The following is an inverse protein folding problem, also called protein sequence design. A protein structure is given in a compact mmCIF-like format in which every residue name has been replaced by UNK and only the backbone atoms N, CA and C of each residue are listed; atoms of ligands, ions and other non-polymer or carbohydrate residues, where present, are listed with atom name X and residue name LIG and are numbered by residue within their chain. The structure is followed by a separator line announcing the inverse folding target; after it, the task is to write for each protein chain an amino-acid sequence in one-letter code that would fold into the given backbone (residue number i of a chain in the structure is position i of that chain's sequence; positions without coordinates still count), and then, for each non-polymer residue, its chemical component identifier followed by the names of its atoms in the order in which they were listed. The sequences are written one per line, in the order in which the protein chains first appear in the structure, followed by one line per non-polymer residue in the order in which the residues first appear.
data_IF_047122794524
#
_entry.id   IF_047122794524
#
_cell.length_a   1.000
_cell.length_b   1.000
_cell.length_c   1.000
_cell.angle_alpha   90.00
_cell.angle_beta   90.00
_cell.angle_gamma   90.00
#
_symmetry.space_group_name_H-M   'P 1'
#
loop_
_entity.id
_entity.type
_entity.pdbx_description
1 polymer ?
#
# COMPACT_ATOMS: atom_id res chain seq x y z
N UNK A 1 10.73 23.93 18.72
CA UNK A 1 10.78 22.32 18.80
C UNK A 1 11.71 21.78 17.43
N UNK A 2 13.25 21.28 17.91
CA UNK A 2 14.25 21.46 16.97
C UNK A 2 13.24 19.69 15.74
N UNK A 3 13.10 20.12 14.29
CA UNK A 3 12.89 19.60 13.47
C UNK A 3 13.34 17.79 13.05
N UNK A 4 14.44 17.84 13.54
CA UNK A 4 15.40 16.87 13.48
C UNK A 4 14.92 15.82 15.41
N UNK A 5 14.44 16.36 16.24
CA UNK A 5 14.36 16.14 17.49
C UNK A 5 12.83 15.42 17.32
N UNK A 6 12.15 15.55 16.35
CA UNK A 6 10.86 14.90 15.96
C UNK A 6 11.20 14.59 15.17
N UNK A 7 12.23 14.16 14.16
CA UNK A 7 12.17 13.34 12.56
C UNK A 7 12.40 11.63 13.70
N UNK A 8 13.67 12.37 14.56
CA UNK A 8 14.62 11.18 15.24
C UNK A 8 13.39 10.42 16.17
N UNK A 9 12.36 10.80 16.43
CA UNK A 9 11.59 10.03 17.40
C UNK A 9 10.30 9.18 16.14
N UNK A 10 10.05 9.87 15.30
CA UNK A 10 9.02 9.58 14.34
C UNK A 10 10.08 8.52 13.13
N UNK A 11 11.18 8.82 13.20
CA UNK A 11 11.73 7.43 11.84
C UNK A 11 11.71 5.83 12.83
N UNK A 12 11.62 5.65 13.79
CA UNK A 12 11.26 4.16 13.96
C UNK A 12 9.80 3.53 13.26
N UNK A 13 9.20 5.17 13.94
CA UNK A 13 7.18 4.27 13.55
C UNK A 13 7.22 4.31 11.92
N UNK A 14 8.45 4.24 11.01
CA UNK A 14 8.26 4.51 9.50
C UNK A 14 7.21 3.28 8.82
N UNK A 15 7.65 1.97 9.53
CA UNK A 15 7.50 0.84 8.91
C UNK A 15 5.86 0.60 9.42
N UNK A 16 5.56 1.16 10.61
CA UNK A 16 4.28 1.14 11.72
C UNK A 16 3.26 1.84 10.64
N UNK A 17 4.02 3.03 10.08
CA UNK A 17 3.24 4.03 9.07
C UNK A 17 3.18 3.40 7.56
N UNK A 18 4.39 2.84 7.37
CA UNK A 18 3.92 2.35 5.49
C UNK A 18 2.82 1.07 5.82
N UNK A 19 3.00 0.18 6.45
CA UNK A 19 1.81 -0.91 6.49
C UNK A 19 0.26 -0.09 6.95
N UNK A 20 0.34 1.03 8.12
CA UNK A 20 -1.06 1.22 7.46
C UNK A 20 -1.88 2.59 6.40
N UNK A 21 -0.45 3.04 5.56
CA UNK A 21 -0.99 3.43 4.35
C UNK A 21 -1.16 1.71 3.72
N UNK A 22 -0.39 0.73 3.68
CA UNK A 22 -0.50 -0.37 2.49
C UNK A 22 -1.89 -0.56 2.62
N UNK A 23 -2.54 -0.97 4.23
CA UNK A 23 -3.85 -1.88 4.62
C UNK A 23 -4.90 -0.31 4.13
N UNK A 24 -4.56 0.69 3.91
CA UNK A 24 -5.67 1.81 3.32
C UNK A 24 -5.42 1.57 2.11
N UNK A 25 -4.19 1.56 0.99
CA UNK A 25 -4.73 1.43 -0.16
C UNK A 25 -5.13 0.14 -0.52
N UNK A 26 -4.78 -1.14 0.31
CA UNK A 26 -5.72 -2.19 0.03
C UNK A 26 -7.75 -1.95 -0.12
N UNK A 27 -7.68 -1.22 1.40
CA UNK A 27 -9.16 -1.42 1.37
C UNK A 27 -9.32 -0.46 0.17
N UNK A 28 -9.14 1.12 -0.75
CA UNK A 28 -9.52 1.77 -1.79
C UNK A 28 -9.15 0.70 -2.83
N UNK A 29 -8.29 -0.01 -3.01
CA UNK A 29 -8.11 -1.11 -4.35
C UNK A 29 -9.32 -1.95 -4.45
N UNK A 30 -9.80 -2.74 -2.91
CA UNK A 30 -10.78 -3.27 -3.20
C UNK A 30 -12.21 -2.58 -3.64
N UNK A 31 -12.69 -1.56 -3.04
CA UNK A 31 -13.42 -0.46 -3.41
C UNK A 31 -13.11 -0.10 -4.96
N UNK A 32 -12.29 0.07 -5.57
CA UNK A 32 -12.35 0.13 -6.94
C UNK A 32 -12.55 -0.75 -8.22
N UNK A 33 -11.87 -1.84 -7.65
CA UNK A 33 -12.30 -3.50 -8.04
C UNK A 33 -13.37 -3.66 -8.13
N UNK A 34 -14.51 -3.68 -6.75
CA UNK A 34 -15.65 -3.89 -7.39
C UNK A 34 -16.61 -3.20 -7.97
N UNK A 35 -16.30 -1.43 -8.24
CA UNK A 35 -16.77 -1.00 -9.18
C UNK A 35 -16.95 -0.92 -10.57
N UNK A 36 -15.46 -1.19 -10.64
CA UNK A 36 -15.04 -1.72 -12.21
C UNK A 36 -15.63 -3.39 -12.42
N UNK A 37 -15.16 -3.99 -11.47
CA UNK A 37 -15.29 -5.54 -12.31
C UNK A 37 -16.63 -6.33 -11.89
N UNK A 38 -16.68 -5.98 -11.01
CA UNK A 38 -17.91 -6.88 -10.51
C UNK A 38 -19.76 -6.45 -10.66
N UNK A 39 -19.90 -7.13 -11.73
CA UNK A 39 -21.58 -6.68 -12.14
C UNK A 39 -22.29 -7.66 -11.84
N UNK A 40 -23.39 -7.61 -11.03
CA UNK A 40 -23.81 -6.21 -10.43
C UNK A 40 -23.26 -5.99 -8.96
N UNK A 41 -23.01 -4.91 -8.77
CA UNK A 41 -22.35 -4.12 -7.59
C UNK A 41 -22.51 -5.17 -6.44
N UNK A 42 -21.55 -5.94 -5.32
CA UNK A 42 -21.67 -6.68 -4.07
C UNK A 42 -21.02 -6.29 -3.33
N UNK A 43 -21.77 -5.90 -2.32
CA UNK A 43 -20.27 -5.47 -1.32
C UNK A 43 -19.50 -7.18 -0.54
N UNK A 44 -18.61 -7.60 -1.79
CA UNK A 44 -17.87 -8.91 -0.91
C UNK A 44 -17.06 -8.42 0.04
N UNK A 45 -16.47 -9.11 0.97
CA UNK A 45 -15.24 -8.99 1.75
C UNK A 45 -13.86 -9.17 1.01
N UNK A 46 -12.75 -8.85 1.57
CA UNK A 46 -11.84 -9.11 0.76
C UNK A 46 -11.11 -10.37 0.17
N UNK A 47 -11.64 -10.82 1.25
CA UNK A 47 -11.09 -13.01 0.75
C UNK A 47 -11.92 -13.32 -0.31
N UNK A 48 -13.20 -13.28 -0.08
CA UNK A 48 -13.91 -13.57 -1.09
C UNK A 48 -13.99 -12.88 -2.41
N UNK A 49 -13.98 -11.84 -2.85
CA UNK A 49 -13.05 -10.97 -4.17
C UNK A 49 -11.78 -11.77 -4.92
N UNK A 50 -11.21 -11.49 -3.58
CA UNK A 50 -9.64 -12.46 -3.74
C UNK A 50 -9.72 -14.11 -4.55
N UNK A 51 -10.72 -14.85 -3.62
CA UNK A 51 -11.18 -16.09 -4.36
C UNK A 51 -11.83 -15.93 -6.02
N UNK A 52 -13.08 -15.22 -5.57
CA UNK A 52 -13.52 -14.98 -7.30
C UNK A 52 -12.81 -14.47 -8.37
N UNK A 53 -11.99 -13.27 -8.16
CA UNK A 53 -10.92 -13.23 -8.78
C UNK A 53 -9.84 -14.62 -9.37
N UNK A 54 -9.46 -14.69 -8.40
CA UNK A 54 -8.26 -16.20 -8.52
C UNK A 54 -8.63 -17.05 -9.34
N UNK A 55 -10.32 -17.53 -9.17
CA UNK A 55 -10.67 -18.86 -9.78
C UNK A 55 -11.45 -18.38 -10.92
N UNK A 56 -11.60 -16.95 -11.21
CA UNK A 56 -12.14 -16.85 -13.12
C UNK A 56 -11.40 -17.43 -13.67
N UNK A 57 -12.39 -17.47 -14.81
CA UNK A 57 -11.24 -18.26 -16.10
C UNK A 57 -10.82 -16.94 -16.79
N UNK A 58 -10.97 -15.58 -16.37
CA UNK A 58 -10.19 -14.87 -17.33
C UNK A 58 -8.74 -14.79 -16.42
N UNK A 59 -7.69 -14.78 -17.55
CA UNK A 59 -6.34 -14.22 -17.20
C UNK A 59 -5.91 -12.56 -16.47
N UNK A 60 -6.94 -12.11 -17.24
CA UNK A 60 -6.80 -10.23 -17.36
C UNK A 60 -7.33 -10.21 -15.84
N UNK A 61 -7.87 -10.87 -15.14
CA UNK A 61 -8.64 -10.69 -13.53
C UNK A 61 -8.26 -10.90 -12.53
N UNK A 62 -7.22 -12.44 -13.29
CA UNK A 62 -6.33 -12.86 -12.26
C UNK A 62 -5.00 -12.19 -12.23
N UNK A 63 -4.74 -11.33 -13.37
CA UNK A 63 -3.60 -10.35 -13.29
C UNK A 63 -3.90 -8.72 -12.31
N UNK A 64 -5.29 -8.39 -12.94
CA UNK A 64 -5.81 -7.34 -11.50
C UNK A 64 -5.72 -7.86 -10.40
N UNK A 65 -5.42 -8.84 -9.89
CA UNK A 65 -5.55 -9.38 -8.23
C UNK A 65 -4.44 -9.23 -7.96
N UNK A 66 -3.32 -9.96 -8.72
CA UNK A 66 -1.87 -9.16 -8.71
C UNK A 66 -0.96 -8.65 -8.44
N UNK A 67 -1.40 -7.56 -9.46
CA UNK A 67 -0.99 -6.10 -9.48
C UNK A 67 -1.32 -5.24 -8.43
N UNK A 68 -2.73 -5.42 -8.24
CA UNK A 68 -3.51 -4.68 -7.37
C UNK A 68 -3.60 -5.27 -5.95
N UNK A 69 -3.24 -5.75 -5.63
CA UNK A 69 -3.36 -6.15 -4.34
C UNK A 69 -2.07 -6.85 -3.74
N UNK A 70 -1.34 -7.17 -4.44
CA UNK A 70 0.07 -7.67 -4.14
C UNK A 70 0.86 -6.43 -4.57
N UNK A 71 0.96 -5.86 -6.06
CA UNK A 71 1.94 -5.38 -6.24
C UNK A 71 2.00 -3.72 -5.76
N UNK A 72 0.73 -3.15 -6.16
CA UNK A 72 0.80 -1.88 -5.28
C UNK A 72 0.57 -1.62 -4.03
N UNK A 73 0.11 -2.53 -2.91
CA UNK A 73 0.30 -2.17 -1.52
C UNK A 73 1.80 -1.99 -1.39
N UNK A 74 2.41 -2.94 -1.86
CA UNK A 74 3.96 -3.59 -1.56
C UNK A 74 4.71 -1.98 -1.88
N UNK A 75 4.25 -1.41 -3.57
CA UNK A 75 4.97 -0.67 -3.97
C UNK A 75 4.45 0.70 -3.25
N UNK A 76 3.45 1.14 -1.95
CA UNK A 76 3.11 1.60 -1.44
C UNK A 76 4.53 1.73 -0.53
N UNK A 77 4.01 0.83 0.50
CA UNK A 77 5.31 -0.02 1.56
C UNK A 77 6.67 0.82 1.07
N UNK A 78 7.30 0.68 -0.06
CA UNK A 78 8.60 0.63 0.04
C UNK A 78 8.46 1.99 -0.69
N UNK A 79 7.61 3.00 -1.15
CA UNK A 79 7.77 4.22 -1.40
C UNK A 79 7.61 5.13 -0.22
N UNK A 80 6.62 4.41 1.11
CA UNK A 80 7.14 5.51 2.29
C UNK A 80 8.27 4.98 3.24
N UNK A 81 8.72 4.03 3.38
CA UNK A 81 10.05 3.94 3.76
C UNK A 81 11.19 4.64 2.57
N UNK A 82 11.04 5.31 1.72
CA UNK A 82 12.13 5.64 0.69
C UNK A 82 12.51 7.12 1.16
N UNK A 83 10.72 7.50 1.00
CA UNK A 83 10.17 8.95 1.44
C UNK A 83 11.63 9.12 2.80
N UNK A 84 10.93 8.29 4.13
CA UNK A 84 11.75 8.37 5.40
C UNK A 84 13.46 8.51 5.24
N UNK A 85 14.04 7.95 4.21
CA UNK A 85 15.16 7.54 3.79
C UNK A 85 15.74 8.81 3.51
N UNK A 86 14.83 9.48 2.55
CA UNK A 86 15.06 10.57 1.95
C UNK A 86 15.22 11.90 2.56
N UNK A 87 14.06 11.67 3.38
CA UNK A 87 14.01 12.77 4.80
C UNK A 87 15.10 12.30 5.78
N UNK A 88 15.79 11.59 6.00
CA UNK A 88 16.46 11.01 7.04
C UNK A 88 18.09 12.00 6.52
N UNK A 89 18.76 11.70 5.56
CA UNK A 89 19.75 12.01 4.75
C UNK A 89 19.34 13.83 5.06
N UNK A 90 18.38 14.39 4.32
CA UNK A 90 18.03 15.89 4.60
C UNK A 90 18.45 16.48 5.82
N UNK A 91 17.93 15.79 6.67
CA UNK A 91 17.71 16.09 7.97
C UNK A 91 19.00 16.40 9.13
N UNK A 92 19.97 15.25 8.41
CA UNK A 92 21.47 14.65 9.15
C UNK A 92 22.42 14.37 7.86
N UNK A 93 22.81 15.38 7.31
CA UNK A 93 23.29 15.01 6.24
C UNK A 93 24.86 14.07 6.73
N UNK A 94 25.64 13.44 6.19
CA UNK A 94 26.97 12.29 6.49
C UNK A 94 28.03 13.65 6.53
N UNK A 95 28.56 13.74 7.28
CA UNK A 95 29.72 14.54 7.55
C UNK A 95 30.96 14.40 6.52
N UNK A 96 31.04 14.95 5.42
CA UNK A 96 32.05 15.07 4.72
C UNK A 96 33.08 15.15 5.05
#
# INVERSE_FOLDING_TARGET
MDKKKIFDRVFPLKHLIAIFCSLIAIFIIKQITLFLYIKPYQDLDLLTLCHILWHSNDLFLRLILIFNFLIKPLFIYWVIIYLFLICKVKVTPPKS
#
